data_IF_929764491606
#
_entry.id   IF_929764491606
#
_cell.length_a   1.000
_cell.length_b   1.000
_cell.length_c   1.000
_cell.angle_alpha   90.00
_cell.angle_beta   90.00
_cell.angle_gamma   90.00
#
_symmetry.space_group_name_H-M   'P 1'
#
loop_
_entity.id
_entity.type
_entity.pdbx_description
1 polymer ?
#
# COMPACT_ATOMS: atom_id res chain seq x y z
N UNK A 1 -11.12 -19.09 18.65
CA UNK A 1 -10.44 -18.53 17.59
C UNK A 1 -10.11 -17.16 16.78
N UNK A 2 -9.28 -16.40 16.94
CA UNK A 2 -8.57 -15.09 16.25
C UNK A 2 -9.35 -15.33 15.27
N UNK A 3 -10.14 -14.62 14.72
CA UNK A 3 -10.22 -14.25 13.33
C UNK A 3 -9.42 -13.09 12.86
N UNK A 4 -8.32 -14.53 11.83
CA UNK A 4 -7.09 -14.28 11.15
C UNK A 4 -7.80 -13.53 9.94
N UNK A 5 -7.39 -12.35 9.58
CA UNK A 5 -7.24 -11.49 8.42
C UNK A 5 -7.09 -12.07 7.10
N UNK A 6 -6.20 -13.25 7.50
CA UNK A 6 -5.39 -13.90 5.98
C UNK A 6 -6.27 -14.89 5.81
N UNK A 7 -6.50 -14.73 4.20
CA UNK A 7 -7.59 -15.45 3.34
C UNK A 7 -6.30 -16.03 2.24
N UNK A 8 -6.96 -17.49 1.72
CA UNK A 8 -5.94 -18.21 0.78
C UNK A 8 -5.56 -17.13 -0.56
N UNK A 9 -6.51 -16.16 -0.74
CA UNK A 9 -5.62 -14.94 -1.33
C UNK A 9 -4.29 -14.21 -1.16
N UNK A 10 -4.48 -14.13 -0.05
CA UNK A 10 -4.11 -12.89 0.73
C UNK A 10 -2.53 -13.76 0.68
N UNK A 11 -2.62 -15.15 1.75
CA UNK A 11 -1.36 -15.65 1.29
C UNK A 11 -0.55 -15.94 -0.06
N UNK A 12 -1.52 -16.40 -1.01
CA UNK A 12 -0.80 -16.18 -1.82
C UNK A 12 0.05 -14.84 -2.47
N UNK A 13 -0.56 -14.07 -2.54
CA UNK A 13 -0.11 -12.40 -2.94
C UNK A 13 1.11 -12.31 -1.98
N UNK A 14 1.07 -12.85 -0.61
CA UNK A 14 2.19 -12.55 0.29
C UNK A 14 3.16 -13.50 -0.25
N UNK A 15 2.62 -14.77 -0.58
CA UNK A 15 4.12 -15.59 -0.77
C UNK A 15 4.80 -15.91 -2.16
N UNK A 16 4.31 -15.56 -3.06
CA UNK A 16 4.01 -15.97 -4.57
C UNK A 16 4.10 -14.13 -5.23
N UNK A 17 3.77 -13.14 -4.54
CA UNK A 17 4.20 -11.63 -5.56
C UNK A 17 4.42 -11.17 -4.49
N UNK A 18 4.90 -10.76 -3.28
CA UNK A 18 5.40 -9.61 -2.55
C UNK A 18 6.81 -10.84 -2.02
N UNK A 19 7.03 -11.50 -1.59
CA UNK A 19 7.73 -12.14 -1.43
C UNK A 19 9.02 -11.94 -2.00
N UNK A 20 8.44 -12.84 -3.62
CA UNK A 20 10.10 -12.80 -4.61
C UNK A 20 10.48 -11.06 -4.63
N UNK A 21 9.44 -10.34 -4.63
CA UNK A 21 10.18 -8.83 -4.99
C UNK A 21 10.59 -8.32 -3.79
N UNK A 22 10.70 -8.70 -2.01
CA UNK A 22 11.20 -8.20 -1.32
C UNK A 22 12.91 -9.13 -1.21
N UNK A 23 12.79 -10.38 -1.59
CA UNK A 23 13.94 -11.09 -2.11
C UNK A 23 14.86 -10.57 -3.16
N UNK A 24 14.55 -10.34 -4.37
CA UNK A 24 14.96 -9.49 -5.65
C UNK A 24 15.40 -8.43 -4.82
N UNK A 25 14.97 -7.39 -4.37
CA UNK A 25 15.34 -5.87 -3.20
C UNK A 25 16.42 -6.24 -2.33
N UNK A 26 15.98 -7.12 -2.00
CA UNK A 26 17.47 -7.69 -0.60
C UNK A 26 18.70 -7.92 -1.10
N UNK A 27 18.66 -9.11 -1.74
CA UNK A 27 19.24 -9.55 -2.91
C UNK A 27 20.21 -8.82 -3.73
N UNK A 28 19.71 -7.53 -4.05
CA UNK A 28 20.67 -6.59 -5.26
C UNK A 28 20.95 -5.90 -4.43
N UNK A 29 20.82 -5.41 -3.50
CA UNK A 29 21.14 -4.13 -2.62
C UNK A 29 22.00 -5.00 -1.38
N UNK A 30 22.13 -6.10 -1.27
CA UNK A 30 22.89 -7.05 -0.11
C UNK A 30 22.61 -6.38 1.67
N UNK A 31 21.44 -5.64 1.63
CA UNK A 31 20.55 -5.53 2.70
C UNK A 31 19.78 -5.66 3.16
N UNK A 32 19.26 -6.08 4.23
CA UNK A 32 17.45 -6.40 4.77
C UNK A 32 16.99 -5.35 4.69
N UNK A 33 15.11 -4.93 4.80
CA UNK A 33 14.68 -4.02 4.65
C UNK A 33 13.91 -3.37 6.24
N UNK A 34 13.72 -2.11 5.81
CA UNK A 34 13.06 -1.23 7.07
C UNK A 34 11.46 -1.79 6.42
N UNK A 35 10.53 -2.00 7.35
CA UNK A 35 9.61 -2.60 7.23
C UNK A 35 8.56 -1.31 7.76
N UNK A 36 8.00 -0.44 7.10
CA UNK A 36 6.89 0.25 7.97
C UNK A 36 5.77 -0.17 7.51
N UNK A 37 4.67 -0.64 8.57
CA UNK A 37 3.15 -1.03 7.97
C UNK A 37 2.17 -0.99 8.77
N UNK A 38 1.13 -1.62 8.55
CA UNK A 38 0.17 -2.21 9.63
C UNK A 38 -0.31 -3.80 9.71
N UNK A 39 0.40 -4.26 10.28
CA UNK A 39 0.69 -5.92 10.24
C UNK A 39 -0.43 -6.01 11.28
N UNK A 40 -1.21 -7.13 11.10
CA UNK A 40 -2.34 -7.60 12.12
C UNK A 40 -1.28 -7.74 13.30
N UNK A 41 -2.14 -7.88 14.42
CA UNK A 41 -1.63 -8.22 15.77
C UNK A 41 -0.74 -9.48 15.28
N UNK A 42 -1.08 -10.51 14.43
CA UNK A 42 -0.76 -11.66 14.23
C UNK A 42 0.48 -11.70 13.57
N UNK A 43 1.00 -10.73 13.20
CA UNK A 43 2.31 -10.48 12.19
C UNK A 43 2.69 -11.14 11.02
N UNK A 44 1.62 -12.06 10.68
CA UNK A 44 1.50 -12.95 8.96
C UNK A 44 2.36 -11.77 8.16
N UNK A 45 2.68 -10.75 8.22
CA UNK A 45 3.20 -10.65 6.93
C UNK A 45 4.91 -10.56 7.08
N UNK A 46 5.06 -9.96 8.26
CA UNK A 46 6.51 -9.89 9.10
C UNK A 46 6.97 -11.50 9.21
N UNK A 47 6.39 -12.40 9.63
CA UNK A 47 6.75 -14.17 9.83
C UNK A 47 7.40 -14.56 7.96
N UNK A 48 6.56 -14.24 7.44
CA UNK A 48 6.74 -14.55 5.86
C UNK A 48 7.99 -14.01 5.20
N UNK A 49 8.23 -12.71 5.68
CA UNK A 49 9.13 -11.47 5.32
C UNK A 49 10.66 -11.97 6.02
N UNK A 50 10.60 -12.60 6.84
CA UNK A 50 11.66 -12.42 8.36
C UNK A 50 13.12 -12.22 8.24
N UNK A 51 13.17 -13.22 6.41
CA UNK A 51 14.69 -13.37 6.22
C UNK A 51 15.22 -12.10 5.50
N UNK A 52 14.08 -11.24 4.92
CA UNK A 52 14.34 -9.96 4.36
C UNK A 52 14.05 -8.54 5.20
N UNK A 53 13.66 -8.61 6.28
CA UNK A 53 13.19 -7.59 7.28
C UNK A 53 14.43 -7.84 8.75
N UNK A 54 15.27 -6.21 8.20
CA UNK A 54 16.43 -5.87 9.64
C UNK A 54 14.71 -5.00 10.35
N UNK A 55 14.40 -4.00 10.43
CA UNK A 55 13.74 -3.18 11.21
C UNK A 55 12.08 -3.23 11.16
N UNK A 56 11.06 -3.08 12.34
CA UNK A 56 9.96 -3.03 12.06
C UNK A 56 9.02 -1.86 12.57
N UNK A 57 8.99 -1.23 11.88
CA UNK A 57 7.65 0.11 12.53
C UNK A 57 6.08 -0.28 12.05
N UNK A 58 5.62 -0.62 13.24
CA UNK A 58 4.51 -0.85 13.18
C UNK A 58 3.52 0.13 13.35
N UNK A 59 2.22 0.35 13.16
CA UNK A 59 1.27 1.46 13.54
C UNK A 59 -0.12 0.29 14.04
N UNK A 60 -0.17 0.11 14.86
CA UNK A 60 -1.76 -0.65 15.72
C UNK A 60 -2.78 -0.18 16.24
N UNK A 61 -3.98 0.24 15.50
CA UNK A 61 -4.88 0.73 16.11
C UNK A 61 -5.69 -0.62 17.20
N UNK A 62 -5.61 0.35 18.71
CA UNK A 62 -6.58 -0.55 19.56
C UNK A 62 -7.83 -1.24 19.24
N UNK A 63 -8.89 -0.55 18.58
CA UNK A 63 -10.24 -1.11 18.05
C UNK A 63 -10.50 -0.34 16.81
N UNK A 64 -10.15 -1.57 15.92
CA UNK A 64 -11.11 -1.00 14.54
C UNK A 64 -12.75 -1.42 14.52
N UNK A 65 -13.33 -0.69 13.92
CA UNK A 65 -13.01 0.64 13.15
C UNK A 65 -13.12 1.67 14.00
N UNK A 66 -13.10 1.55 14.97
CA UNK A 66 -13.67 2.60 16.36
C UNK A 66 -12.75 3.95 15.87
N UNK A 67 -13.04 4.92 16.46
CA UNK A 67 -11.96 6.32 16.51
C UNK A 67 -11.03 6.01 17.71
N UNK A 68 -9.40 6.20 17.55
CA UNK A 68 -8.70 6.22 18.83
C UNK A 68 -9.22 6.55 19.70
N UNK A 69 -8.66 5.84 20.90
CA UNK A 69 -9.42 6.76 22.66
C UNK A 69 -8.15 5.99 23.26
N UNK A 70 -7.89 6.46 24.64
CA UNK A 70 -6.85 5.94 25.65
C UNK A 70 -7.16 5.27 26.66
N UNK A 71 -9.07 5.07 27.06
CA UNK A 71 -9.65 4.36 26.90
C UNK A 71 -9.76 2.61 27.13
N UNK A 72 -9.59 2.64 25.56
CA UNK A 72 -9.23 1.25 24.84
C UNK A 72 -8.65 0.36 24.88
N UNK A 73 -9.01 -0.93 25.14
CA UNK A 73 -8.11 -2.14 25.59
C UNK A 73 -6.83 -1.80 24.18
N UNK A 74 -5.89 -2.17 25.19
CA UNK A 74 -4.35 -2.59 24.44
C UNK A 74 -4.41 -3.76 23.79
N UNK A 75 -5.27 -5.27 23.94
CA UNK A 75 -4.81 -5.93 23.63
C UNK A 75 -4.19 -6.55 22.50
N UNK A 76 -5.01 -5.79 21.62
CA UNK A 76 -4.18 -5.97 20.00
C UNK A 76 -2.76 -5.36 20.10
N UNK A 77 -2.56 -4.25 20.58
CA UNK A 77 -1.24 -3.74 20.75
C UNK A 77 -0.24 -4.77 21.82
N UNK A 78 -0.20 -4.77 22.95
CA UNK A 78 0.39 -6.09 23.86
C UNK A 78 1.14 -7.36 23.27
N UNK A 79 -0.15 -7.88 22.38
CA UNK A 79 0.29 -9.24 21.62
C UNK A 79 1.34 -8.71 20.16
N UNK A 80 1.16 -7.49 19.96
CA UNK A 80 1.89 -6.93 18.67
C UNK A 80 3.28 -7.53 19.21
N UNK A 81 3.41 -6.39 20.29
CA UNK A 81 4.52 -6.33 21.08
C UNK A 81 5.40 -7.61 21.38
N UNK A 82 4.38 -8.39 22.30
CA UNK A 82 4.94 -9.22 22.39
C UNK A 82 6.21 -10.18 21.43
N UNK A 83 4.80 -10.43 20.02
CA UNK A 83 5.58 -11.03 18.89
C UNK A 83 6.74 -10.32 18.35
N UNK A 84 6.72 -9.26 18.20
CA UNK A 84 7.84 -8.46 18.05
C UNK A 84 8.92 -8.42 18.74
N UNK A 85 8.81 -8.31 20.65
CA UNK A 85 9.96 -8.48 20.87
C UNK A 85 11.01 -9.95 21.28
N UNK A 86 9.86 -10.88 21.17
CA UNK A 86 9.93 -12.16 20.83
C UNK A 86 11.23 -12.14 19.50
N UNK A 87 10.79 -11.86 18.19
CA UNK A 87 11.98 -11.69 17.02
C UNK A 87 13.03 -10.99 17.50
N UNK A 88 13.18 -9.98 18.34
CA UNK A 88 14.13 -9.14 18.67
C UNK A 88 14.75 -10.38 19.25
N UNK A 89 14.29 -10.12 20.69
CA UNK A 89 15.53 -11.42 21.35
C UNK A 89 16.11 -12.49 20.63
N UNK A 90 14.93 -12.89 19.48
CA UNK A 90 15.55 -14.28 19.27
C UNK A 90 16.80 -13.72 17.56
N UNK A 91 16.94 -13.19 17.81
CA UNK A 91 17.99 -12.01 16.60
C UNK A 91 17.27 -11.62 14.96
N UNK A 92 16.19 -12.14 15.07
CA UNK A 92 15.25 -12.42 13.68
C UNK A 92 15.27 -10.95 13.17
N UNK A 93 15.04 -10.26 13.69
CA UNK A 93 15.19 -8.51 13.70
C UNK A 93 15.74 -7.57 14.44
N UNK A 94 16.55 -6.61 14.05
CA UNK A 94 17.83 -5.83 14.76
C UNK A 94 16.71 -4.89 15.85
N UNK A 95 15.57 -4.33 15.23
CA UNK A 95 15.04 -3.63 16.49
C UNK A 95 13.40 -3.64 16.01
N UNK A 96 12.14 -3.26 16.48
CA UNK A 96 11.35 -2.39 16.27
C UNK A 96 10.60 -1.54 17.25
N UNK A 97 9.69 -0.25 16.71
CA UNK A 97 9.04 0.42 17.09
C UNK A 97 7.29 0.22 16.97
N UNK A 98 6.51 0.43 17.66
CA UNK A 98 5.09 0.41 17.77
C UNK A 98 4.37 1.82 18.43
N UNK A 99 3.48 2.13 17.13
CA UNK A 99 2.88 3.26 17.25
C UNK A 99 1.27 3.31 17.67
N UNK A 100 1.16 3.56 18.67
CA UNK A 100 0.04 3.27 18.88
C UNK A 100 -1.43 4.18 18.64
N UNK A 101 -1.87 3.60 17.70
CA UNK A 101 -3.35 4.41 16.81
C UNK A 101 -3.13 3.97 15.15
N UNK A 102 -4.27 4.54 14.97
CA UNK A 102 -3.99 4.70 13.07
C UNK A 102 -3.12 5.46 12.69
N UNK A 103 -2.10 4.85 11.15
CA UNK A 103 -1.37 5.84 10.79
C UNK A 103 -1.75 6.88 10.32
N UNK A 104 -3.00 7.10 9.88
CA UNK A 104 -3.59 8.38 9.09
C UNK A 104 -3.69 9.32 9.96
N UNK A 105 -3.75 9.10 11.65
CA UNK A 105 -3.77 9.40 13.04
C UNK A 105 -2.28 10.08 13.12
N UNK A 106 -1.51 8.97 13.58
CA UNK A 106 0.03 9.05 13.96
C UNK A 106 0.62 10.66 13.13
N UNK A 107 0.42 9.68 11.58
CA UNK A 107 1.12 10.85 10.79
C UNK A 107 0.54 12.36 10.55
N UNK A 108 -0.63 12.78 10.71
CA UNK A 108 -0.93 14.00 10.56
C UNK A 108 -0.81 14.62 12.06
N UNK A 109 -0.98 14.01 13.05
CA UNK A 109 -1.08 14.91 14.29
C UNK A 109 0.35 14.99 14.97
N UNK A 110 1.51 13.93 14.17
CA UNK A 110 2.91 13.85 14.33
C UNK A 110 3.11 12.84 15.73
N UNK A 111 2.04 12.42 16.53
CA UNK A 111 2.49 11.37 17.45
C UNK A 111 1.22 10.76 18.01
N UNK A 112 1.02 9.72 18.54
CA UNK A 112 0.65 8.44 18.70
C UNK A 112 -0.28 9.10 20.08
N UNK A 113 -1.51 7.68 20.07
CA UNK A 113 -2.47 8.22 21.40
C UNK A 113 -1.62 8.07 22.68
N UNK A 114 -0.26 7.32 23.07
CA UNK A 114 0.29 7.30 24.10
C UNK A 114 1.66 8.68 23.89
N UNK A 115 1.38 9.76 23.19
CA UNK A 115 1.77 10.71 23.01
C UNK A 115 3.58 10.37 22.85
N UNK A 116 3.72 9.05 22.44
CA UNK A 116 4.96 9.30 21.16
C UNK A 116 4.95 9.86 19.90
N UNK A 117 6.33 10.63 20.10
CA UNK A 117 6.07 11.37 18.63
C UNK A 117 6.98 10.56 17.59
N UNK A 118 6.30 10.90 16.67
CA UNK A 118 6.32 10.44 15.19
C UNK A 118 7.62 10.37 14.34
N UNK A 119 8.42 10.04 14.50
CA UNK A 119 10.08 10.59 13.43
C UNK A 119 10.48 9.65 12.53
N UNK A 120 10.75 9.88 11.42
CA UNK A 120 11.39 8.70 10.16
C UNK A 120 12.55 9.02 10.47
N UNK A 121 13.53 9.25 10.93
CA UNK A 121 15.34 9.37 10.46
C UNK A 121 15.68 8.29 9.35
N UNK A 122 15.31 7.46 9.41
CA UNK A 122 15.94 6.26 8.19
C UNK A 122 15.12 5.86 7.42
N UNK A 123 15.46 5.31 5.54
CA UNK A 123 15.51 5.61 4.31
C UNK A 123 14.36 4.22 4.78
N UNK A 124 12.76 4.13 4.79
CA UNK A 124 11.99 2.88 4.57
C UNK A 124 12.02 2.98 3.66
N UNK A 125 12.39 1.00 3.74
CA UNK A 125 12.73 0.65 2.32
C UNK A 125 11.16 -0.24 1.72
N UNK A 126 10.25 -0.52 2.85
CA UNK A 126 9.52 -1.55 2.67
C UNK A 126 8.51 -0.73 3.42
N UNK A 127 7.18 -0.30 2.58
CA UNK A 127 5.91 0.43 3.31
C UNK A 127 4.89 -1.10 2.70
N UNK A 128 4.28 -1.13 3.85
CA UNK A 128 3.32 -2.40 3.34
C UNK A 128 1.92 -1.53 4.07
N UNK A 129 1.38 -1.05 3.37
CA UNK A 129 0.16 0.28 3.81
C UNK A 129 -1.32 -1.17 3.35
N UNK A 130 -1.80 -1.94 4.54
CA UNK A 130 -2.65 -2.91 4.24
C UNK A 130 -4.22 -2.04 4.54
N UNK A 131 -4.72 -1.12 3.38
CA UNK A 131 -6.45 -0.59 4.25
C UNK A 131 -7.13 -1.36 3.57
N UNK A 132 -7.55 -2.31 4.66
CA UNK A 132 -8.62 -3.07 4.47
C UNK A 132 -10.25 -2.78 4.33
N UNK A 133 -10.50 -1.08 4.61
CA UNK A 133 -11.47 -0.17 4.35
C UNK A 133 -11.12 0.41 3.17
N UNK A 134 -12.15 0.95 3.13
CA UNK A 134 -12.30 2.25 1.80
C UNK A 134 -11.30 3.21 2.05
N UNK A 135 -11.14 3.56 1.21
CA UNK A 135 -10.29 4.94 0.60
C UNK A 135 -10.88 6.09 1.00
N UNK A 136 -12.10 6.33 1.38
CA UNK A 136 -13.05 7.41 1.78
C UNK A 136 -13.24 7.82 2.67
N UNK A 137 -13.21 6.85 3.67
CA UNK A 137 -13.96 6.42 4.84
C UNK A 137 -12.98 7.05 5.57
N UNK A 138 -12.71 9.05 6.46
CA UNK A 138 -12.15 9.15 7.34
C UNK A 138 -11.71 8.60 8.57
N UNK A 139 -10.75 8.85 9.35
CA UNK A 139 -10.89 8.57 10.62
C UNK A 139 -10.24 9.70 11.39
N UNK A 140 -11.94 10.18 11.96
CA UNK A 140 -11.81 11.54 12.61
C UNK A 140 -10.62 11.29 14.35
N UNK A 141 -9.52 13.21 14.05
CA UNK A 141 -8.76 12.58 15.40
C UNK A 141 -8.35 14.15 15.61
N UNK A 142 -8.30 14.19 16.93
CA UNK A 142 -7.88 15.61 17.43
C UNK A 142 -6.43 16.34 17.39
N UNK A 143 -6.51 17.24 16.36
CA UNK A 143 -4.81 17.85 16.45
C UNK A 143 -4.28 18.43 17.59
N UNK A 144 -2.98 18.88 17.45
CA UNK A 144 -2.48 19.44 18.32
C UNK A 144 -2.80 20.85 19.05
N UNK A 145 -3.89 21.43 18.15
CA UNK A 145 -4.88 23.15 18.80
C UNK A 145 -5.74 22.41 19.49
N UNK A 146 -6.19 20.96 19.26
CA UNK A 146 -7.28 20.45 20.02
C UNK A 146 -8.31 20.46 19.38
N UNK A 147 -8.56 20.79 17.57
CA UNK A 147 -9.43 21.19 16.96
C UNK A 147 -9.73 19.84 16.22
N UNK A 148 -11.12 18.65 15.75
CA UNK A 148 -11.31 17.74 15.01
C UNK A 148 -11.13 18.17 13.70
N UNK A 149 -10.13 16.72 13.38
CA UNK A 149 -9.55 17.06 11.79
C UNK A 149 -10.11 15.43 11.64
N UNK A 150 -10.30 15.56 9.78
CA UNK A 150 -10.66 14.03 9.15
C UNK A 150 -8.98 13.62 8.71
N UNK A 151 -8.43 12.51 9.30
CA UNK A 151 -7.09 12.26 8.24
C UNK A 151 -7.80 11.04 6.94
N UNK A 152 -7.19 11.22 6.30
CA UNK A 152 -7.32 10.35 5.03
C UNK A 152 -6.56 9.38 4.28
N UNK A 153 -6.40 8.25 4.20
CA UNK A 153 -5.22 7.25 4.08
C UNK A 153 -4.21 8.02 2.69
N UNK A 154 -4.70 8.57 1.79
CA UNK A 154 -4.02 9.37 1.02
C UNK A 154 -3.29 10.58 1.30
N UNK A 155 -3.57 11.11 2.56
CA UNK A 155 -2.91 12.18 3.04
C UNK A 155 -1.68 11.29 3.81
N UNK A 156 -2.29 10.49 4.54
CA UNK A 156 -0.83 9.22 5.14
C UNK A 156 0.34 9.16 4.46
N UNK A 157 -0.22 8.96 3.14
CA UNK A 157 0.30 8.13 2.23
C UNK A 157 1.30 9.25 1.88
N UNK A 158 0.50 10.59 1.15
CA UNK A 158 1.47 11.39 0.67
C UNK A 158 2.08 12.21 1.80
N UNK A 159 2.19 11.82 3.20
CA UNK A 159 3.09 12.27 4.45
C UNK A 159 3.97 11.29 4.75
N UNK A 160 3.71 10.19 3.99
CA UNK A 160 4.82 8.87 3.79
C UNK A 160 6.05 9.22 2.97
N UNK A 161 5.53 10.02 2.17
CA UNK A 161 6.52 10.49 0.60
C UNK A 161 7.50 12.04 1.54
N UNK A 162 7.17 12.66 1.84
CA UNK A 162 7.06 13.74 1.99
C UNK A 162 8.64 13.91 3.37
N UNK A 163 8.39 12.05 4.21
CA UNK A 163 8.73 12.15 5.63
C UNK A 163 10.64 11.74 4.82
N UNK A 164 9.74 10.26 3.62
CA UNK A 164 11.05 10.23 3.04
C UNK A 164 11.98 11.05 2.17
N UNK A 165 11.12 12.09 1.52
CA UNK A 165 12.10 13.29 1.24
C UNK A 165 13.61 14.05 1.61
N UNK A 166 12.77 14.10 2.95
CA UNK A 166 13.22 15.01 3.85
C UNK A 166 14.65 14.42 4.77
N UNK A 167 15.24 13.13 4.50
CA UNK A 167 15.93 12.29 5.10
C UNK A 167 17.03 12.71 4.00
N UNK A 168 18.34 13.09 4.82
CA UNK A 168 19.30 13.57 4.02
C UNK A 168 20.62 12.62 3.45
N UNK A 169 19.99 11.17 2.65
CA UNK A 169 20.92 10.97 1.82
C UNK A 169 21.15 10.42 0.47
N UNK A 170 21.93 10.15 -0.13
CA UNK A 170 22.02 10.48 -1.47
C UNK A 170 21.17 9.15 -2.49
N UNK A 171 20.86 7.97 -1.78
CA UNK A 171 19.71 7.08 -2.95
C UNK A 171 18.82 6.97 -1.33
N UNK A 172 17.99 7.12 -2.03
CA UNK A 172 16.67 6.53 -1.28
C UNK A 172 15.91 5.96 -2.45
N UNK A 173 15.39 4.16 -2.09
CA UNK A 173 14.65 3.80 -2.95
C UNK A 173 13.87 2.17 -2.27
N UNK A 174 12.69 2.54 -2.58
CA UNK A 174 11.65 1.56 -1.55
C UNK A 174 10.82 0.32 -2.89
N UNK A 175 9.69 0.06 -2.01
CA UNK A 175 8.76 -0.72 -2.30
C UNK A 175 7.60 -0.06 -1.38
N UNK A 176 6.38 0.42 -2.42
CA UNK A 176 5.00 0.24 -1.48
C UNK A 176 4.21 -0.65 -1.86
N UNK A 177 3.60 -1.55 -1.49
CA UNK A 177 2.77 -2.44 -1.03
C UNK A 177 1.18 -1.48 -0.38
N UNK A 178 0.22 -1.84 -0.94
CA UNK A 178 -0.78 -0.95 -0.98
C UNK A 178 -1.96 -1.89 -1.80
N UNK A 179 -2.81 -2.01 -0.31
CA UNK A 179 -4.17 -3.05 -0.28
C UNK A 179 -5.33 -1.85 -0.30
N UNK A 180 -5.64 -1.94 -0.66
CA UNK A 180 -7.37 -1.25 -0.74
C UNK A 180 -8.48 -1.40 -0.95
N UNK A 181 -9.53 -1.98 -0.24
CA UNK A 181 -11.03 -2.09 -0.31
C UNK A 181 -11.57 -1.60 -1.26
N UNK A 182 -12.07 -2.26 -2.03
CA UNK A 182 -13.18 -1.76 -3.34
C UNK A 182 -14.55 -1.90 -3.30
N UNK A 183 -14.52 -0.54 -2.14
CA UNK A 183 -15.91 0.23 -1.69
C UNK A 183 -16.48 1.44 -1.27
N UNK A 184 -16.98 1.77 -1.80
CA UNK A 184 -17.38 3.87 -2.17
C UNK A 184 -18.21 3.51 -0.92
N UNK A 185 -18.00 4.96 -0.30
CA UNK A 185 -19.11 5.84 0.34
C UNK A 185 -20.21 6.54 -1.11
N UNK A 186 -21.23 6.24 -0.81
CA UNK A 186 -22.65 6.71 -1.76
C UNK A 186 -22.02 7.76 -2.81
N UNK A 187 -22.19 7.97 -3.69
CA UNK A 187 -21.55 9.55 -4.76
C UNK A 187 -20.34 9.54 -4.87
N UNK A 188 -19.34 9.58 -4.07
CA UNK A 188 -18.07 9.80 -3.76
C UNK A 188 -17.45 9.41 -5.05
N UNK A 189 -18.00 8.35 -5.44
CA UNK A 189 -17.04 7.68 -6.68
C UNK A 189 -17.02 8.99 -7.77
N UNK A 190 -18.40 9.36 -8.13
CA UNK A 190 -18.86 9.84 -8.91
C UNK A 190 -18.20 11.11 -9.05
N UNK A 191 -17.90 11.88 -7.75
CA UNK A 191 -17.28 13.21 -7.85
C UNK A 191 -15.73 12.69 -8.06
N UNK A 192 -15.41 11.77 -7.26
CA UNK A 192 -13.75 11.65 -7.80
C UNK A 192 -12.93 11.07 -9.10
N UNK A 193 -14.47 10.04 -9.74
CA UNK A 193 -13.79 10.48 -11.16
C UNK A 193 -14.27 11.49 -12.35
N UNK A 194 -15.61 12.27 -11.67
CA UNK A 194 -15.72 13.57 -12.48
C UNK A 194 -14.83 14.77 -12.70
N UNK A 195 -14.54 15.04 -11.44
CA UNK A 195 -13.86 16.31 -10.91
C UNK A 195 -12.19 16.03 -10.98
N UNK A 196 -12.15 14.40 -10.61
CA UNK A 196 -10.34 14.28 -10.26
C UNK A 196 -9.77 13.73 -11.70
N UNK A 197 -10.22 13.18 -12.22
CA UNK A 197 -10.08 12.26 -13.37
C UNK A 197 -9.24 13.09 -14.78
N UNK A 198 -8.03 13.20 -15.21
CA UNK A 198 -7.24 13.50 -16.14
C UNK A 198 -8.10 13.32 -17.35
N UNK A 199 -8.70 14.70 -18.55
CA UNK A 199 -9.62 14.63 -19.65
C UNK A 199 -8.85 13.51 -20.35
N UNK A 200 -7.59 13.08 -20.56
CA UNK A 200 -7.05 12.00 -21.30
C UNK A 200 -7.55 10.47 -20.97
N UNK A 201 -8.36 10.05 -20.02
CA UNK A 201 -8.91 9.12 -19.39
C UNK A 201 -9.92 9.28 -19.54
N UNK A 202 -11.02 9.90 -19.76
CA UNK A 202 -12.37 10.09 -19.95
C UNK A 202 -12.81 8.90 -20.84
N UNK A 203 -12.62 8.77 -21.98
CA UNK A 203 -12.40 7.72 -23.12
C UNK A 203 -12.82 6.42 -22.53
N UNK A 204 -11.73 5.96 -21.52
CA UNK A 204 -11.07 4.57 -21.20
C UNK A 204 -12.86 4.60 -20.11
N UNK A 205 -12.69 5.92 -19.13
CA UNK A 205 -13.62 5.41 -18.12
C UNK A 205 -14.92 5.52 -19.21
N UNK A 206 -15.40 5.58 -20.00
CA UNK A 206 -16.65 5.52 -20.96
C UNK A 206 -16.81 4.03 -21.49
N UNK A 207 -15.61 3.74 -21.88
CA UNK A 207 -15.89 2.29 -22.09
C UNK A 207 -16.33 1.12 -20.61
N UNK A 208 -16.01 1.51 -19.42
CA UNK A 208 -16.06 0.89 -18.33
C UNK A 208 -17.62 1.11 -17.90
N UNK A 209 -18.50 2.00 -18.67
CA UNK A 209 -19.92 2.13 -18.48
C UNK A 209 -20.51 0.59 -18.89
N UNK A 210 -19.86 0.09 -19.61
CA UNK A 210 -20.64 -1.51 -20.73
C UNK A 210 -20.26 -2.15 -19.87
N UNK A 211 -19.33 -2.23 -18.65
CA UNK A 211 -19.09 -3.33 -17.83
C UNK A 211 -20.44 -3.79 -17.00
N UNK A 212 -20.91 -4.65 -16.79
CA UNK A 212 -22.37 -5.27 -16.62
C UNK A 212 -21.75 -5.60 -14.75
N UNK A 213 -20.44 -6.46 -14.63
CA UNK A 213 -20.66 -6.29 -13.26
C UNK A 213 -19.73 -5.30 -12.65
N UNK A 214 -20.82 -4.91 -11.44
CA UNK A 214 -20.69 -3.75 -10.84
C UNK A 214 -19.62 -3.24 -10.01
N UNK A 215 -19.27 -4.20 -9.69
CA UNK A 215 -18.00 -4.66 -8.77
C UNK A 215 -16.07 -4.64 -10.00
N UNK A 216 -16.46 -5.19 -10.62
CA UNK A 216 -15.39 -5.04 -11.54
C UNK A 216 -15.52 -3.75 -12.59
N UNK A 217 -16.29 -2.74 -12.69
CA UNK A 217 -16.38 -1.62 -13.11
C UNK A 217 -15.99 -0.66 -11.72
N UNK A 218 -16.49 -1.40 -10.57
CA UNK A 218 -15.98 -0.42 -9.03
C UNK A 218 -14.19 -0.57 -9.20
N UNK A 219 -13.69 -1.92 -9.56
CA UNK A 219 -12.26 -2.19 -9.28
C UNK A 219 -11.36 -1.29 -10.42
N UNK A 220 -11.81 -1.74 -11.02
CA UNK A 220 -11.14 -0.26 -12.52
C UNK A 220 -11.09 1.02 -12.31
N UNK A 221 -12.45 1.56 -12.17
CA UNK A 221 -11.94 2.97 -11.82
C UNK A 221 -10.94 3.38 -10.20
N UNK A 222 -11.51 2.11 -9.45
CA UNK A 222 -10.91 2.53 -8.38
C UNK A 222 -9.02 2.22 -8.57
N UNK A 223 -8.35 1.54 -9.48
CA UNK A 223 -7.62 1.51 -10.19
C UNK A 223 -7.17 2.91 -10.75
N UNK A 224 -7.46 3.31 -11.42
CA UNK A 224 -7.23 4.62 -12.09
C UNK A 224 -7.47 5.86 -10.89
N UNK A 225 -8.22 5.62 -10.55
CA UNK A 225 -7.87 6.99 -9.25
C UNK A 225 -6.94 6.78 -8.44
N UNK A 226 -6.11 5.18 -8.03
CA UNK A 226 -5.56 5.28 -7.07
C UNK A 226 -3.92 5.56 -7.56
N UNK A 227 -3.67 5.21 -9.06
CA UNK A 227 -2.58 5.69 -9.73
C UNK A 227 -2.23 6.68 -10.14
N UNK A 228 -3.37 7.48 -10.26
CA UNK A 228 -3.21 8.98 -10.49
C UNK A 228 -2.66 9.71 -8.97
N UNK A 229 -3.37 9.68 -8.07
CA UNK A 229 -2.66 10.18 -6.62
C UNK A 229 -1.43 9.85 -6.51
N UNK A 230 -0.97 7.99 -6.51
CA UNK A 230 -0.02 7.69 -5.89
C UNK A 230 1.12 8.14 -7.22
N UNK A 231 0.97 8.69 -8.10
CA UNK A 231 1.82 9.43 -9.05
C UNK A 231 1.95 10.58 -8.57
N UNK A 232 0.78 11.39 -8.31
CA UNK A 232 0.85 12.87 -8.02
C UNK A 232 1.96 13.23 -6.98
N UNK A 233 1.91 12.04 -5.71
CA UNK A 233 2.11 11.97 -4.44
C UNK A 233 3.71 11.69 -4.77
N UNK A 234 4.30 10.42 -5.44
CA UNK A 234 5.73 10.29 -5.59
C UNK A 234 6.67 11.80 -6.69
N UNK A 235 6.01 12.30 -7.69
CA UNK A 235 6.60 12.99 -8.35
C UNK A 235 6.20 14.23 -7.55
N UNK A 236 5.60 14.75 -6.80
CA UNK A 236 5.67 16.16 -6.13
C UNK A 236 6.65 15.86 -4.83
N UNK A 237 7.06 14.46 -4.62
CA UNK A 237 7.73 14.19 -3.73
C UNK A 237 8.97 13.75 -4.15
N UNK A 238 9.73 14.14 -5.38
CA UNK A 238 11.26 13.68 -5.67
C UNK A 238 11.23 12.38 -6.26
N UNK A 239 10.11 11.19 -6.26
CA UNK A 239 10.68 9.85 -6.41
C UNK A 239 9.86 9.77 -7.67
N UNK A 240 10.70 8.68 -9.02
CA UNK A 240 9.78 8.15 -10.06
C UNK A 240 9.18 7.01 -9.14
N UNK A 241 8.11 7.03 -9.64
CA UNK A 241 7.10 5.79 -9.17
C UNK A 241 6.83 4.69 -10.63
N UNK A 242 7.20 3.43 -10.31
CA UNK A 242 7.36 2.60 -11.37
C UNK A 242 6.23 1.74 -10.56
N UNK A 243 5.16 1.47 -11.70
CA UNK A 243 3.56 0.71 -11.28
C UNK A 243 3.94 -0.92 -11.36
N UNK A 244 3.57 -1.29 -10.89
CA UNK A 244 3.43 -3.38 -11.03
C UNK A 244 2.13 -3.40 -11.14
N UNK A 245 1.82 -4.59 -12.38
CA UNK A 245 0.59 -4.78 -12.42
C UNK A 245 -0.21 -4.96 -10.82
N UNK A 246 -1.88 -4.78 -11.53
CA UNK A 246 -2.42 -4.39 -9.69
C UNK A 246 -3.34 -5.90 -9.79
N UNK A 247 -2.89 -6.46 -8.69
CA UNK A 247 -3.65 -7.75 -8.27
C UNK A 247 -5.36 -7.30 -7.80
N UNK A 248 -6.41 -8.00 -8.62
CA UNK A 248 -7.11 -7.97 -7.76
C UNK A 248 -8.21 -9.28 -6.94
N UNK A 249 -8.40 -9.40 -5.94
CA UNK A 249 -8.75 -10.78 -5.09
C UNK A 249 -9.39 -10.63 -4.21
N UNK A 250 -10.31 -11.38 -3.57
CA UNK A 250 -11.19 -11.92 -2.52
C UNK A 250 -10.73 -11.71 -0.95
N UNK A 251 -11.00 -10.34 -0.39
CA UNK A 251 -10.95 -10.43 0.82
C UNK A 251 -12.16 -11.24 1.84
N UNK A 252 -11.91 -11.80 3.38
CA UNK A 252 -12.98 -12.17 3.88
C UNK A 252 -14.53 -11.26 4.25
N UNK A 253 -15.42 -12.43 3.88
CA UNK A 253 -16.47 -11.65 4.12
C UNK A 253 -16.81 -11.00 5.55
N UNK A 254 -17.31 -9.59 5.80
CA UNK A 254 -17.33 -9.13 7.17
C UNK A 254 -18.77 -9.71 8.06
N UNK A 255 -18.81 -9.80 9.48
CA UNK A 255 -19.57 -10.43 9.52
C UNK A 255 -21.37 -9.60 9.26
N UNK A 256 -21.30 -9.06 8.96
CA UNK A 256 -22.59 -8.31 8.41
C UNK A 256 -22.55 -8.67 6.46
N UNK A 257 -21.73 -8.92 5.86
CA UNK A 257 -21.94 -9.29 4.45
C UNK A 257 -21.64 -10.88 4.23
N UNK A 258 -22.75 -11.22 3.11
CA UNK A 258 -22.16 -12.72 3.09
C UNK A 258 -21.89 -12.90 1.88
N UNK A 259 -20.99 -11.81 0.93
CA UNK A 259 -20.83 -11.86 0.17
C UNK A 259 -19.21 -11.17 0.34
N UNK A 260 -17.76 -12.44 -0.21
CA UNK A 260 -16.76 -11.52 -0.51
C UNK A 260 -16.66 -10.22 -0.81
N UNK A 261 -15.70 -9.54 -0.58
CA UNK A 261 -15.46 -7.36 -1.11
C UNK A 261 -13.75 -7.93 -1.69
N UNK A 262 -14.13 -7.08 -2.84
CA UNK A 262 -12.98 -7.24 -3.54
C UNK A 262 -12.09 -6.54 -3.08
N UNK A 263 -10.81 -6.54 -2.73
CA UNK A 263 -9.27 -5.57 -2.92
C UNK A 263 -8.74 -5.34 -3.91
N UNK A 264 -7.88 -4.60 -3.73
CA UNK A 264 -7.08 -3.66 -4.95
C UNK A 264 -5.41 -4.44 -4.61
N UNK A 265 -4.61 -4.57 -4.60
CA UNK A 265 -3.44 -4.92 -4.15
C UNK A 265 -2.35 -3.88 -5.53
N UNK A 266 -1.80 -3.06 -5.01
CA UNK A 266 -0.71 -1.98 -5.97
C UNK A 266 0.39 -2.20 -5.24
N UNK A 267 1.40 -2.98 -5.94
CA UNK A 267 3.11 -2.64 -5.98
C UNK A 267 3.70 -1.58 -6.70
N UNK A 268 4.58 -0.49 -5.89
CA UNK A 268 4.88 0.52 -6.36
C UNK A 268 6.22 0.66 -5.88
N UNK A 269 7.23 0.53 -6.79
CA UNK A 269 8.67 0.71 -6.77
C UNK A 269 8.73 2.79 -6.75
N UNK A 270 9.18 3.00 -5.73
CA UNK A 270 9.83 4.69 -5.26
C UNK A 270 11.24 4.59 -5.76
N UNK A 271 11.93 5.47 -6.68
CA UNK A 271 13.04 6.21 -6.37
C UNK A 271 13.62 7.27 -6.76
N UNK A 272 14.08 7.84 -5.74
CA UNK A 272 14.41 9.35 -5.44
C UNK A 272 15.35 9.79 -6.68
N UNK A 273 14.84 10.78 -7.32
CA UNK A 273 15.99 11.49 -8.38
C UNK A 273 15.96 12.88 -8.31
N UNK A 274 17.43 13.08 -7.77
CA UNK A 274 17.92 14.57 -7.84
C UNK A 274 18.35 14.92 -9.01
N UNK A 275 17.11 15.66 -9.37
CA UNK A 275 16.74 16.88 -10.43
C UNK A 275 17.22 18.16 -10.51
N UNK A 276 17.84 18.75 -11.57
CA UNK A 276 18.03 20.15 -10.88
C UNK A 276 17.16 21.01 -11.37
N UNK A 277 15.84 20.57 -11.75
CA UNK A 277 14.96 20.96 -12.59
C UNK A 277 13.33 20.78 -11.86
N UNK A 278 14.00 20.18 -10.35
CA UNK A 278 12.87 19.91 -9.36
C UNK A 278 11.57 19.03 -8.85
N UNK A 279 11.25 18.25 -10.57
CA UNK A 279 10.13 17.08 -10.78
C UNK A 279 10.88 15.85 -11.28
N UNK A 280 10.04 15.06 -10.64
CA UNK A 280 10.76 13.80 -11.11
C UNK A 280 10.14 13.22 -11.76
N UNK A 281 10.45 12.94 -13.34
CA UNK A 281 9.55 12.18 -14.32
C UNK A 281 8.53 11.08 -13.84
N UNK A 282 7.53 10.66 -14.92
CA UNK A 282 6.92 9.28 -14.89
C UNK A 282 7.49 8.68 -16.51
N UNK A 283 7.89 7.35 -16.56
CA UNK A 283 8.24 6.99 -17.30
C UNK A 283 6.82 5.72 -18.30
N UNK A 284 6.24 5.48 -17.24
CA UNK A 284 5.17 4.75 -17.61
C UNK A 284 3.94 5.64 -18.65
N UNK A 285 3.25 4.77 -19.79
CA UNK A 285 2.15 5.75 -19.93
C UNK A 285 0.78 5.24 -18.81
N UNK A 286 0.35 6.44 -18.58
CA UNK A 286 -0.72 6.11 -17.66
C UNK A 286 -2.27 5.01 -17.88
N UNK A 287 -2.22 5.63 -19.74
CA UNK A 287 -3.33 4.30 -20.13
C UNK A 287 -3.07 3.12 -20.60
N UNK A 288 -2.11 2.68 -20.67
CA UNK A 288 -1.08 1.02 -20.61
C UNK A 288 -1.32 0.85 -19.35
N UNK A 289 -0.85 1.51 -18.32
CA UNK A 289 -1.27 0.89 -17.10
C UNK A 289 -2.56 0.52 -16.67
N UNK A 290 -3.52 1.54 -16.82
CA UNK A 290 -4.89 1.06 -16.53
C UNK A 290 -5.66 0.66 -17.33
N UNK A 291 -5.41 0.01 -18.49
CA UNK A 291 -5.73 -0.92 -19.73
C UNK A 291 -4.73 -2.44 -19.37
N UNK A 292 -4.03 -2.00 -18.39
CA UNK A 292 -3.37 -4.09 -17.98
C UNK A 292 -4.75 -4.53 -17.45
N UNK A 293 -4.60 -5.77 -17.80
CA UNK A 293 -5.28 -6.84 -17.57
C UNK A 293 -4.63 -6.80 -15.83
N UNK A 294 -6.15 -6.93 -14.92
CA UNK A 294 -5.49 -7.23 -13.43
C UNK A 294 -5.03 -8.74 -13.21
N UNK A 295 -3.91 -9.37 -12.64
CA UNK A 295 -3.99 -10.25 -11.81
C UNK A 295 -5.22 -10.54 -11.26
N UNK A 296 -6.17 -11.59 -11.23
CA UNK A 296 -6.83 -12.05 -10.60
C UNK A 296 -6.65 -13.05 -9.42
N UNK A 297 -6.53 -13.29 -7.69
CA UNK A 297 -6.35 -14.11 -7.54
C UNK A 297 -7.56 -14.52 -6.33
N UNK A 298 -8.27 -15.71 -6.89
CA UNK A 298 -9.49 -16.02 -6.03
C UNK A 298 -9.10 -17.52 -5.25
N UNK A 299 -9.75 -17.78 -4.30
CA UNK A 299 -9.31 -18.97 -3.21
C UNK A 299 -7.89 -18.97 -3.33
N UNK A 300 -6.98 -18.67 -3.54
CA UNK A 300 -5.86 -19.04 -3.77
C UNK A 300 -4.97 -19.26 -5.15
N UNK A 301 -6.03 -19.52 -6.30
CA UNK A 301 -5.51 -19.19 -7.39
C UNK A 301 -5.50 -17.98 -8.37
N UNK A 302 -4.48 -18.54 -9.31
CA UNK A 302 -4.44 -17.24 -10.49
C UNK A 302 -5.31 -17.40 -11.13
N UNK A 303 -6.33 -16.38 -11.95
CA UNK A 303 -7.39 -16.91 -13.01
C UNK A 303 -7.29 -15.60 -13.77
N UNK A 304 -6.99 -16.13 -15.12
CA UNK A 304 -7.25 -15.44 -16.31
C UNK A 304 -8.77 -15.09 -16.48
N UNK A 305 -9.21 -13.63 -16.70
CA UNK A 305 -10.38 -13.06 -16.21
C UNK A 305 -10.33 -11.66 -17.29
N UNK A 306 -11.23 -12.35 -18.94
CA UNK A 306 -11.47 -11.65 -19.52
C UNK A 306 -12.85 -11.03 -19.85
N UNK A 307 -12.67 -9.43 -19.58
CA UNK A 307 -13.92 -8.51 -19.88
C UNK A 307 -14.75 -8.73 -21.00
N UNK A 308 -15.89 -8.80 -21.62
CA UNK A 308 -15.76 -9.02 -22.69
C UNK A 308 -15.93 -7.24 -23.10
N UNK A 309 -15.83 -7.11 -24.46
CA UNK A 309 -15.48 -5.26 -25.16
C UNK A 309 -15.07 -4.38 -23.79
N UNK A 310 -13.92 -5.20 -23.43
CA UNK A 310 -12.63 -3.99 -22.92
C UNK A 310 -11.22 -4.69 -23.55
N UNK A 311 -10.79 -3.78 -24.40
CA UNK A 311 -9.18 -4.04 -25.00
C UNK A 311 -8.32 -4.00 -23.79
N UNK A 312 -7.81 -5.11 -22.90
CA UNK A 312 -7.06 -5.17 -21.83
C UNK A 312 -5.66 -5.83 -22.48
N UNK A 313 -4.47 -5.35 -21.99
CA UNK A 313 -3.10 -5.75 -22.32
C UNK A 313 -2.97 -6.84 -21.33
N UNK A 314 -1.71 -7.99 -21.91
CA UNK A 314 -1.29 -9.60 -20.90
C UNK A 314 -0.87 -8.58 -20.16
N UNK A 315 -0.47 -9.30 -18.93
CA UNK A 315 0.08 -8.55 -18.10
C UNK A 315 1.34 -10.25 -17.62
N UNK A 316 2.70 -9.73 -17.36
CA UNK A 316 3.28 -11.07 -16.61
C UNK A 316 2.58 -11.06 -15.26
N UNK A 317 2.90 -12.35 -14.82
CA UNK A 317 2.06 -13.11 -13.15
C UNK A 317 3.48 -13.17 -12.31
N UNK A 318 4.59 -13.58 -13.39
CA UNK A 318 6.35 -13.40 -12.53
C UNK A 318 6.61 -12.14 -11.64
N UNK A 319 6.44 -11.56 -10.91
CA UNK A 319 6.99 -10.36 -10.51
C UNK A 319 8.45 -10.13 -10.43
N UNK A 320 9.10 -10.87 -10.48
CA UNK A 320 10.60 -10.77 -11.14
C UNK A 320 11.05 -10.58 -12.33
N UNK A 321 10.41 -11.38 -13.50
CA UNK A 321 10.38 -11.04 -15.02
C UNK A 321 9.78 -9.73 -15.26
N UNK A 322 8.89 -8.89 -14.05
CA UNK A 322 8.39 -7.82 -14.77
C UNK A 322 9.45 -6.82 -14.14
N UNK A 323 10.25 -6.25 -12.81
CA UNK A 323 10.83 -5.82 -12.51
C UNK A 323 12.11 -5.93 -13.11
N UNK A 324 12.67 -7.11 -13.15
CA UNK A 324 13.76 -7.38 -14.15
C UNK A 324 13.66 -6.40 -15.56
N UNK A 325 12.35 -6.99 -16.27
CA UNK A 325 12.22 -6.03 -17.87
C UNK A 325 11.90 -4.45 -17.62
N UNK A 326 12.03 -4.02 -16.43
CA UNK A 326 11.57 -2.28 -16.04
C UNK A 326 12.67 -1.85 -16.22
N UNK A 327 12.81 -1.08 -17.33
CA UNK A 327 13.61 0.42 -17.42
C UNK A 327 14.44 1.16 -15.93
N UNK A 328 13.12 1.35 -15.48
CA UNK A 328 13.75 2.28 -14.33
C UNK A 328 14.64 1.45 -12.89
N UNK A 329 14.36 0.26 -12.81
CA UNK A 329 14.56 -0.62 -12.09
C UNK A 329 16.48 -1.17 -12.52
N UNK A 330 16.35 -1.36 -13.98
CA UNK A 330 17.58 -1.67 -13.99
C UNK A 330 18.45 -0.40 -14.29
N UNK A 331 17.84 0.56 -14.68
CA UNK A 331 18.70 2.00 -14.71
C UNK A 331 19.25 2.28 -13.19
N UNK A 332 18.19 2.19 -12.59
CA UNK A 332 18.13 3.11 -10.66
C UNK A 332 18.60 1.92 -9.86
N UNK A 333 18.30 0.65 -9.89
CA UNK A 333 18.45 -0.75 -9.06
C UNK A 333 19.75 -1.23 -8.92
N UNK A 334 19.61 -1.29 -10.65
CA UNK A 334 21.01 -2.40 -11.13
C UNK A 334 22.22 -1.64 -11.07
N UNK A 335 22.25 -0.70 -11.27
CA UNK A 335 23.45 0.13 -12.60
C UNK A 335 24.28 1.22 -11.95
N UNK A 336 23.64 1.22 -10.86
CA UNK A 336 24.20 2.62 -9.98
C UNK A 336 24.78 2.38 -8.39
N UNK A 337 25.16 1.24 -8.52
CA UNK A 337 26.28 1.02 -7.39
C UNK A 337 27.57 1.16 -7.46
#
# INVERSE_FOLDING_TARGET
>A
MANTFSTPSKIKIRQEWNLPILKLISERTGKKLIYLGLPSPDVDDIYEWIDYIDNVIAFQCRKYPKPSEPSQSKEALDLLETKLNTLETQGKISTFTIYDGYIEEVLLRGRDISNNIYSQNEVITLYNLDYCNSLSVPIPYIDSDGNEKKGYKFDAIKKLMEFQNRIQVASKKFILFLTIKCDYYEGEMGVLINEGCDANLKPIHQQYDNIKDIFEKKARLLRSYTIQNLKAFFISNGFIPEFLPTINYNGKPIPRSKNDFILLHFSVLGTQMTTAAGIAPFYQKIDELIKQNFIYVRNGNVQDIKIPNIEEMDVQYTPEDYITGCDSFVKHWIQNE
#
